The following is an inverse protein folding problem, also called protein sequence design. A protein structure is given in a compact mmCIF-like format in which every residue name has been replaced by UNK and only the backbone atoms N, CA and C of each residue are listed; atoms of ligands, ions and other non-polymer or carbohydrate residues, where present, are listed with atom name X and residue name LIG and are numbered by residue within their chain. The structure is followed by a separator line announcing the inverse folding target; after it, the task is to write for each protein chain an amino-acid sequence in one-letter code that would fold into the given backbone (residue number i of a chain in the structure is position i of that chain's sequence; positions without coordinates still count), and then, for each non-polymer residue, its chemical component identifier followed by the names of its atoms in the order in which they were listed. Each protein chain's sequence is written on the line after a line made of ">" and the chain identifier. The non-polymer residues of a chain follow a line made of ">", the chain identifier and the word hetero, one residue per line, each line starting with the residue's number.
data_IF_441327452901
#
_entry.id   IF_441327452901
#
_cell.length_a   1.000
_cell.length_b   1.000
_cell.length_c   1.000
_cell.angle_alpha   90.00
_cell.angle_beta   90.00
_cell.angle_gamma   90.00
#
_symmetry.space_group_name_H-M   'P 1'
#
loop_
_entity.id
_entity.type
_entity.pdbx_description
1 polymer ?
#
# COMPACT_ATOMS: atom_id res chain seq x y z
N UNK A 1 9.10 0.88 -26.20
CA UNK A 1 9.16 1.18 -24.70
C UNK A 1 10.55 0.53 -23.76
N UNK A 2 11.66 1.57 -23.57
CA UNK A 2 12.68 0.82 -22.64
C UNK A 2 12.84 0.21 -21.89
N UNK A 3 13.70 -0.93 -22.00
CA UNK A 3 13.45 -2.07 -21.02
C UNK A 3 14.13 -1.67 -20.00
N UNK A 4 13.54 -0.81 -18.76
CA UNK A 4 14.46 -0.47 -17.72
C UNK A 4 14.65 -2.22 -17.20
N UNK A 5 16.31 -1.87 -16.59
CA UNK A 5 16.49 -3.34 -15.42
C UNK A 5 15.64 -2.62 -14.30
N UNK A 6 14.74 -3.84 -13.89
CA UNK A 6 14.55 -3.45 -12.64
C UNK A 6 15.41 -4.22 -11.82
N UNK A 7 15.70 -3.42 -10.27
CA UNK A 7 16.33 -3.53 -9.28
C UNK A 7 15.69 -4.22 -8.49
N UNK A 8 17.00 -5.40 -7.63
CA UNK A 8 16.52 -6.41 -6.72
C UNK A 8 15.14 -6.50 -6.28
N UNK A 9 15.55 -4.78 -5.27
CA UNK A 9 14.03 -4.80 -4.95
C UNK A 9 12.98 -4.40 -5.41
N UNK A 10 12.90 -4.51 -6.87
CA UNK A 10 11.33 -4.13 -7.35
C UNK A 10 11.37 -5.66 -8.04
N UNK A 11 12.17 -6.56 -7.92
CA UNK A 11 12.07 -8.03 -8.39
C UNK A 11 11.16 -8.72 -6.93
N UNK A 12 11.80 -8.26 -5.82
CA UNK A 12 11.23 -8.66 -4.43
C UNK A 12 10.18 -8.45 -4.29
N UNK A 13 8.92 -7.54 -4.85
CA UNK A 13 7.69 -7.15 -5.12
C UNK A 13 7.17 -8.66 -6.32
N UNK A 14 7.80 -8.54 -7.13
CA UNK A 14 6.79 -10.03 -7.86
C UNK A 14 6.83 -11.60 -7.32
N UNK A 15 7.71 -11.57 -5.71
CA UNK A 15 8.14 -12.92 -5.10
C UNK A 15 6.64 -13.22 -4.79
N UNK A 16 6.03 -12.80 -3.97
CA UNK A 16 4.48 -13.27 -3.29
C UNK A 16 3.84 -13.93 -4.67
N UNK A 17 3.61 -13.33 -5.94
CA UNK A 17 3.10 -13.16 -7.09
C UNK A 17 3.44 -14.66 -7.53
N UNK A 18 4.70 -14.45 -7.83
CA UNK A 18 5.59 -16.26 -8.70
C UNK A 18 5.51 -17.27 -7.61
N UNK A 19 5.69 -16.91 -5.88
CA UNK A 19 5.54 -17.97 -5.64
C UNK A 19 3.78 -18.94 -5.93
N UNK A 20 2.92 -17.42 -5.65
CA UNK A 20 1.09 -17.88 -5.82
C UNK A 20 1.33 -19.18 -7.32
N UNK A 21 1.74 -18.49 -8.11
CA UNK A 21 1.33 -18.80 -9.56
C UNK A 21 2.24 -20.00 -9.61
N UNK A 22 3.40 -20.22 -9.02
CA UNK A 22 4.10 -21.74 -9.21
C UNK A 22 4.38 -22.57 -8.34
N UNK A 23 3.96 -22.51 -7.06
CA UNK A 23 4.17 -23.25 -5.80
C UNK A 23 2.71 -23.26 -4.63
N UNK A 24 2.01 -22.28 -4.88
CA UNK A 24 0.82 -22.28 -3.83
C UNK A 24 -0.69 -23.53 -4.17
N UNK A 25 -0.59 -23.90 -5.65
CA UNK A 25 -1.68 -24.44 -5.70
C UNK A 25 -1.53 -26.19 -5.45
N UNK A 26 -0.20 -27.04 -4.57
CA UNK A 26 0.23 -27.75 -3.89
C UNK A 26 1.11 -28.22 -2.91
N UNK A 27 0.74 -27.17 -2.47
CA UNK A 27 1.52 -27.07 -0.95
C UNK A 27 2.99 -27.26 -0.47
N UNK A 28 3.62 -27.27 -2.17
CA UNK A 28 4.63 -27.78 -1.88
C UNK A 28 5.90 -26.70 -1.15
N UNK A 29 7.08 -26.92 -0.68
CA UNK A 29 8.02 -25.76 -0.68
C UNK A 29 8.92 -25.27 -1.25
N UNK A 30 8.81 -24.24 -1.84
CA UNK A 30 9.66 -23.63 -2.95
C UNK A 30 10.76 -24.56 -3.63
N UNK A 31 10.49 -24.89 -4.87
CA UNK A 31 11.98 -25.61 -5.75
C UNK A 31 12.61 -24.99 -6.91
N UNK A 32 13.54 -25.05 -7.28
CA UNK A 32 13.92 -24.41 -8.18
C UNK A 32 12.95 -25.40 -9.56
N UNK A 33 12.91 -24.11 -10.74
CA UNK A 33 12.37 -24.93 -11.60
C UNK A 33 13.06 -25.52 -12.59
N UNK A 34 14.74 -25.91 -12.58
CA UNK A 34 15.26 -27.44 -13.73
C UNK A 34 15.48 -28.59 -12.67
N UNK A 35 15.73 -28.05 -11.50
CA UNK A 35 15.78 -30.03 -11.29
C UNK A 35 15.31 -29.88 -9.64
N UNK A 36 14.06 -29.41 -9.68
CA UNK A 36 13.00 -29.28 -8.54
C UNK A 36 13.47 -29.74 -6.82
N UNK A 37 14.63 -29.38 -6.45
CA UNK A 37 15.03 -29.47 -5.87
C UNK A 37 14.82 -28.77 -4.92
N UNK A 38 14.25 -28.63 -3.54
CA UNK A 38 14.61 -27.32 -2.32
C UNK A 38 15.82 -26.32 -2.66
N UNK A 39 15.47 -25.33 -2.35
CA UNK A 39 16.49 -24.30 -2.33
C UNK A 39 17.43 -24.32 -0.31
N UNK A 40 18.27 -24.20 -0.51
CA UNK A 40 19.72 -24.00 0.50
C UNK A 40 20.06 -22.48 0.79
N UNK A 41 19.89 -22.04 1.35
CA UNK A 41 20.06 -20.66 1.57
C UNK A 41 21.48 -20.70 2.01
N UNK A 42 21.89 -21.60 2.74
CA UNK A 42 22.93 -21.37 3.39
C UNK A 42 24.56 -21.60 2.25
N UNK A 43 24.08 -22.53 1.15
CA UNK A 43 24.96 -22.53 -0.02
C UNK A 43 25.15 -21.98 -0.98
N UNK A 44 26.12 -21.57 -1.68
CA UNK A 44 26.19 -20.67 -2.57
C UNK A 44 25.85 -21.57 -3.79
N UNK A 45 25.75 -22.69 -4.38
CA UNK A 45 25.38 -23.30 -5.34
C UNK A 45 23.72 -23.19 -5.76
N UNK A 46 23.40 -24.05 -4.17
CA UNK A 46 21.71 -24.61 -4.42
C UNK A 46 21.04 -23.17 -3.00
N UNK A 47 21.64 -22.25 -3.28
CA UNK A 47 20.65 -20.63 -3.03
C UNK A 47 19.91 -20.31 -4.29
N UNK A 48 18.43 -20.04 -3.50
CA UNK A 48 17.56 -19.15 -4.33
C UNK A 48 17.93 -18.02 -4.86
N UNK A 49 18.08 -17.82 -6.59
CA UNK A 49 17.94 -16.70 -7.31
C UNK A 49 17.13 -16.43 -8.07
N UNK A 50 16.46 -15.08 -8.88
CA UNK A 50 15.86 -15.06 -9.57
C UNK A 50 16.59 -15.31 -10.91
N UNK A 51 15.20 -16.26 -11.72
CA UNK A 51 16.13 -16.14 -13.13
C UNK A 51 15.32 -15.77 -14.25
N UNK A 52 15.36 -15.71 -15.11
CA UNK A 52 14.95 -14.84 -16.73
C UNK A 52 15.03 -16.39 -17.49
N UNK A 53 13.61 -16.92 -17.55
CA UNK A 53 13.36 -18.06 -18.82
C UNK A 53 13.62 -17.39 -19.72
N UNK A 54 13.89 -16.30 -20.65
CA UNK A 54 13.73 -16.78 -21.97
C UNK A 54 14.99 -15.53 -22.37
N UNK A 55 16.23 -15.63 -21.12
CA UNK A 55 17.75 -15.41 -21.43
C UNK A 55 17.80 -13.90 -21.48
N UNK A 56 16.73 -13.11 -21.75
CA UNK A 56 16.51 -11.74 -21.65
C UNK A 56 16.32 -10.87 -20.15
N UNK A 57 17.62 -10.54 -19.76
CA UNK A 57 17.73 -9.76 -18.50
C UNK A 57 17.50 -8.13 -18.36
N UNK A 58 17.17 -8.14 -19.62
CA UNK A 58 16.36 -6.68 -19.47
C UNK A 58 14.64 -7.09 -19.63
N UNK A 59 14.35 -8.06 -20.00
CA UNK A 59 12.88 -8.40 -19.95
C UNK A 59 12.54 -8.75 -18.55
N UNK A 60 12.16 -7.55 -18.00
CA UNK A 60 11.78 -7.99 -16.40
C UNK A 60 10.27 -7.65 -16.06
N UNK A 61 9.38 -9.08 -16.88
CA UNK A 61 8.15 -9.28 -16.34
C UNK A 61 7.62 -10.01 -15.77
N UNK A 62 7.06 -10.44 -14.81
CA UNK A 62 6.34 -11.28 -14.00
C UNK A 62 6.63 -12.68 -14.54
N UNK A 63 6.20 -13.21 -15.67
CA UNK A 63 5.68 -14.23 -16.20
C UNK A 63 7.00 -14.83 -16.82
N UNK A 64 8.13 -13.57 -17.05
CA UNK A 64 9.51 -14.23 -17.57
C UNK A 64 10.36 -14.58 -16.74
N UNK A 65 9.90 -14.13 -15.15
CA UNK A 65 10.95 -14.72 -13.79
C UNK A 65 10.36 -16.14 -13.01
N UNK A 66 11.51 -16.64 -12.48
CA UNK A 66 11.13 -17.73 -12.05
C UNK A 66 12.12 -17.74 -10.57
N UNK A 67 12.16 -18.67 -10.24
CA UNK A 67 13.00 -19.04 -9.15
C UNK A 67 13.79 -20.30 -9.13
N UNK A 68 15.37 -20.58 -9.35
CA UNK A 68 15.72 -21.60 -9.58
C UNK A 68 17.53 -21.55 -8.94
N UNK A 69 18.12 -22.27 -8.76
CA UNK A 69 19.52 -22.41 -8.30
C UNK A 69 20.32 -21.55 -8.86
N UNK A 70 21.43 -20.64 -8.09
CA UNK A 70 22.17 -20.58 -8.72
C UNK A 70 23.32 -21.16 -9.82
N UNK A 71 23.44 -22.76 -9.30
CA UNK A 71 23.77 -23.06 -10.11
C UNK A 71 23.20 -24.08 -11.70
N UNK A 72 22.10 -24.14 -11.02
CA UNK A 72 20.65 -24.84 -12.31
C UNK A 72 20.94 -23.16 -13.27
N UNK A 73 20.71 -22.04 -12.88
CA UNK A 73 21.30 -21.14 -13.64
C UNK A 73 22.00 -20.49 -14.45
N UNK A 74 23.18 -21.06 -14.00
CA UNK A 74 24.75 -21.53 -14.66
C UNK A 74 24.71 -22.23 -15.55
N UNK A 75 23.95 -23.19 -15.56
CA UNK A 75 24.53 -24.62 -16.23
C UNK A 75 23.58 -24.12 -17.48
N UNK A 76 22.33 -23.60 -17.29
CA UNK A 76 21.33 -23.19 -18.22
C UNK A 76 21.55 -22.68 -19.43
N UNK A 77 22.70 -21.95 -19.08
CA UNK A 77 23.46 -21.05 -19.99
C UNK A 77 24.06 -22.05 -21.51
N UNK A 78 24.65 -23.33 -21.00
CA UNK A 78 25.31 -24.00 -21.69
C UNK A 78 24.20 -25.33 -22.12
N UNK A 79 23.41 -25.65 -21.40
CA UNK A 79 22.64 -27.08 -21.25
C UNK A 79 21.23 -26.84 -22.29
N UNK A 80 20.95 -27.28 -23.17
CA UNK A 80 19.86 -26.94 -24.51
C UNK A 80 17.98 -27.37 -23.51
N UNK A 81 18.49 -28.53 -23.06
CA UNK A 81 17.26 -29.49 -21.98
C UNK A 81 16.74 -28.25 -21.16
N UNK A 82 18.02 -27.38 -20.26
CA UNK A 82 17.55 -26.70 -19.39
C UNK A 82 17.02 -25.22 -19.79
N UNK A 83 17.32 -24.88 -21.13
CA UNK A 83 16.62 -23.48 -21.64
C UNK A 83 15.51 -24.53 -22.51
N UNK A 84 15.27 -25.37 -23.18
CA UNK A 84 13.87 -25.80 -23.64
C UNK A 84 12.99 -25.66 -22.70
N UNK A 85 13.30 -25.99 -20.84
CA UNK A 85 12.38 -26.31 -19.78
C UNK A 85 12.47 -24.89 -19.21
N UNK A 86 13.49 -24.06 -19.49
CA UNK A 86 12.80 -22.51 -19.12
C UNK A 86 12.06 -21.88 -20.03
N UNK A 87 12.16 -21.78 -21.62
CA UNK A 87 11.08 -21.55 -22.43
C UNK A 87 9.51 -21.95 -22.35
N UNK A 88 9.79 -23.73 -22.13
CA UNK A 88 8.46 -23.89 -22.09
C UNK A 88 7.54 -23.44 -20.80
N UNK A 89 8.08 -23.06 -19.66
CA UNK A 89 7.89 -22.51 -18.32
C UNK A 89 7.65 -21.01 -18.68
N UNK A 90 8.53 -20.46 -19.73
CA UNK A 90 8.12 -19.07 -19.89
C UNK A 90 6.50 -19.29 -20.72
N UNK A 91 6.43 -20.01 -22.17
CA UNK A 91 4.88 -19.79 -22.49
C UNK A 91 4.12 -20.41 -21.59
N UNK A 92 4.16 -21.05 -20.57
CA UNK A 92 3.18 -21.40 -19.72
C UNK A 92 3.12 -20.00 -18.65
N UNK A 93 3.54 -19.41 -18.23
CA UNK A 93 3.28 -18.74 -17.91
C UNK A 93 2.38 -17.09 -18.27
N UNK A 94 2.93 -17.16 -19.76
CA UNK A 94 1.75 -16.38 -20.67
C UNK A 94 1.01 -16.91 -21.26
N UNK A 95 0.74 -18.04 -20.89
CA UNK A 95 -0.88 -18.30 -21.43
C UNK A 95 -1.58 -18.42 -19.62
N UNK A 96 -0.89 -18.13 -18.80
CA UNK A 96 -1.78 -18.20 -17.77
C UNK A 96 -3.17 -17.52 -17.54
N UNK A 97 -4.32 -17.27 -17.40
CA UNK A 97 -5.01 -16.41 -17.19
C UNK A 97 -4.73 -15.53 -16.03
N UNK A 98 -3.87 -15.97 -14.41
CA UNK A 98 -3.83 -15.34 -13.27
C UNK A 98 -2.47 -14.06 -13.79
N UNK A 99 -2.64 -13.16 -14.09
CA UNK A 99 -1.30 -11.92 -14.49
C UNK A 99 -1.33 -11.21 -13.17
N UNK A 100 -0.41 -10.67 -13.17
CA UNK A 100 0.22 -9.68 -11.96
C UNK A 100 -0.73 -8.70 -11.24
N UNK A 101 -1.15 -8.31 -12.40
CA UNK A 101 -2.12 -7.04 -12.36
C UNK A 101 -3.13 -7.61 -11.59
N UNK A 102 -4.30 -9.00 -11.89
CA UNK A 102 -5.84 -9.72 -11.86
C UNK A 102 -5.18 -9.88 -10.30
N UNK A 103 -3.86 -10.81 -9.97
CA UNK A 103 -3.55 -11.12 -8.73
C UNK A 103 -3.63 -9.91 -7.89
N UNK A 104 -2.93 -8.36 -8.11
CA UNK A 104 -2.81 -7.57 -7.20
C UNK A 104 -4.19 -6.90 -6.83
N UNK A 105 -5.12 -7.26 -7.80
CA UNK A 105 -6.56 -6.41 -7.82
C UNK A 105 -7.02 -7.41 -6.65
N UNK A 106 -7.26 -8.96 -6.94
CA UNK A 106 -8.00 -9.59 -5.84
C UNK A 106 -7.21 -9.56 -4.52
N UNK A 107 -5.81 -9.45 -4.56
CA UNK A 107 -5.67 -9.11 -3.02
C UNK A 107 -6.05 -8.06 -2.07
N UNK A 108 -6.03 -6.84 -3.05
CA UNK A 108 -6.71 -5.70 -3.34
C UNK A 108 -8.15 -5.94 -2.55
N UNK A 109 -9.02 -6.45 -3.04
CA UNK A 109 -10.07 -7.14 -2.82
C UNK A 109 -10.50 -8.25 -2.15
N UNK A 110 -9.49 -8.60 -1.62
CA UNK A 110 -9.36 -9.86 -0.51
C UNK A 110 -9.23 -8.94 0.86
N UNK A 111 -8.54 -7.86 0.63
CA UNK A 111 -7.73 -6.97 1.86
C UNK A 111 -9.16 -6.18 2.24
N UNK A 112 -10.48 -5.92 1.05
CA UNK A 112 -11.43 -5.10 1.22
C UNK A 112 -12.67 -5.39 1.67
N UNK A 113 -12.91 -7.12 1.36
CA UNK A 113 -13.61 -8.17 1.76
C UNK A 113 -13.54 -9.56 2.95
N UNK A 114 -12.31 -9.34 3.54
CA UNK A 114 -11.96 -9.99 4.29
C UNK A 114 -12.87 -10.07 5.26
N UNK A 115 -13.68 -11.17 6.05
CA UNK A 115 -14.33 -10.47 7.48
C UNK A 115 -13.56 -10.14 8.49
N UNK A 116 -14.31 -8.79 8.67
CA UNK A 116 -12.96 -7.88 9.68
C UNK A 116 -13.21 -8.45 10.75
N UNK A 117 -12.09 -9.32 10.82
CA UNK A 117 -11.19 -9.51 11.90
C UNK A 117 -11.29 -8.61 13.15
N UNK A 118 -11.96 -8.79 14.30
CA UNK A 118 -12.21 -8.27 15.03
C UNK A 118 -10.56 -8.56 15.56
N UNK A 119 -10.20 -7.23 16.02
CA UNK A 119 -8.38 -7.07 16.06
C UNK A 119 -8.67 -6.96 17.67
N UNK A 120 -7.56 -7.63 18.79
CA UNK A 120 -7.38 -7.67 19.65
C UNK A 120 -8.17 -6.65 20.87
N UNK A 121 -8.61 -5.72 20.08
CA UNK A 121 -9.46 -4.21 20.85
C UNK A 121 -11.12 -4.39 20.54
N UNK A 122 -11.30 -5.70 20.03
CA UNK A 122 -13.04 -5.56 19.00
C UNK A 122 -13.54 -4.83 18.21
N UNK A 123 -12.51 -3.64 18.01
CA UNK A 123 -12.70 -2.80 16.78
C UNK A 123 -12.91 -3.67 15.43
N UNK A 124 -14.00 -2.98 14.33
CA UNK A 124 -13.83 -3.71 13.29
C UNK A 124 -13.35 -2.09 12.71
N UNK A 125 -12.80 -2.36 11.64
CA UNK A 125 -12.28 -1.23 10.42
C UNK A 125 -13.79 -0.21 10.49
N UNK A 126 -14.67 -0.76 10.18
CA UNK A 126 -15.80 0.19 9.89
C UNK A 126 -16.14 1.12 11.35
N UNK A 127 -16.05 0.53 12.25
CA UNK A 127 -16.59 1.06 13.85
C UNK A 127 -14.96 2.02 13.98
N UNK A 128 -13.78 1.66 13.72
CA UNK A 128 -12.74 2.85 13.25
C UNK A 128 -13.02 4.26 12.86
N UNK A 129 -13.25 3.72 11.26
CA UNK A 129 -14.15 4.47 10.37
C UNK A 129 -14.88 5.80 11.23
N UNK A 130 -16.48 5.17 11.43
CA UNK A 130 -17.18 5.77 11.98
C UNK A 130 -16.91 6.73 13.41
N UNK A 131 -15.91 5.89 14.24
CA UNK A 131 -15.19 6.80 15.48
C UNK A 131 -14.32 7.56 15.13
N UNK A 132 -13.63 7.45 14.26
CA UNK A 132 -12.82 8.43 13.70
C UNK A 132 -13.51 9.87 12.70
N UNK A 133 -14.65 9.65 11.98
CA UNK A 133 -15.71 10.90 11.62
C UNK A 133 -16.13 11.43 13.11
N UNK A 134 -16.72 10.64 13.67
CA UNK A 134 -17.59 11.12 15.09
C UNK A 134 -16.66 11.99 16.08
N UNK A 135 -15.58 11.75 16.05
CA UNK A 135 -14.24 12.24 17.05
C UNK A 135 -13.79 13.40 16.20
N UNK A 136 -13.56 13.64 14.81
CA UNK A 136 -13.66 14.82 13.89
C UNK A 136 -14.48 16.12 14.04
N UNK A 137 -15.79 15.34 13.64
CA UNK A 137 -16.77 15.91 14.19
C UNK A 137 -17.24 16.68 15.13
N UNK A 138 -16.91 16.11 16.07
CA UNK A 138 -17.22 16.24 18.01
C UNK A 138 -15.98 17.47 17.96
N UNK A 139 -14.77 17.17 17.58
CA UNK A 139 -13.40 17.96 17.87
C UNK A 139 -14.20 19.48 17.20
N UNK A 140 -14.18 19.22 16.06
CA UNK A 140 -14.38 20.56 15.21
C UNK A 140 -15.42 21.70 15.81
N UNK A 141 -16.66 20.83 15.84
CA UNK A 141 -18.13 21.52 16.63
C UNK A 141 -17.31 22.47 17.94
N UNK A 142 -16.55 21.35 19.44
CA UNK A 142 -16.40 22.20 20.40
C UNK A 142 -15.35 23.00 20.42
N UNK A 143 -14.47 22.77 19.34
CA UNK A 143 -13.31 24.07 19.19
C UNK A 143 -14.21 24.90 18.79
N UNK A 144 -14.74 25.31 17.84
CA UNK A 144 -15.35 26.27 17.25
C UNK A 144 -16.36 26.77 18.11
N UNK A 145 -17.12 26.07 18.64
CA UNK A 145 -18.32 27.29 19.55
C UNK A 145 -17.55 27.39 20.49
N UNK A 146 -16.61 27.10 21.06
CA UNK A 146 -15.32 27.82 22.16
C UNK A 146 -14.61 29.32 22.02
N UNK A 147 -14.68 29.26 20.71
CA UNK A 147 -14.68 30.46 20.12
C UNK A 147 -15.65 31.56 20.32
N UNK A 148 -15.56 32.66 21.33
CA UNK A 148 -16.40 34.02 21.34
C UNK A 148 -16.28 35.38 19.96
N UNK A 149 -15.61 34.75 18.91
CA UNK A 149 -15.36 35.52 18.03
C UNK A 149 -16.89 35.27 17.05
N UNK A 150 -16.84 35.79 16.31
CA UNK A 150 -18.09 36.13 15.11
C UNK A 150 -17.90 34.38 14.02
N UNK A 151 -19.50 33.61 13.93
CA UNK A 151 -18.64 32.78 13.01
C UNK A 151 -17.64 32.80 11.87
N UNK A 152 -17.77 33.63 11.19
CA UNK A 152 -17.12 34.01 9.65
C UNK A 152 -15.20 34.22 10.37
N UNK A 153 -15.02 34.90 11.73
CA UNK A 153 -13.99 34.77 12.30
C UNK A 153 -13.43 33.59 13.02
N UNK A 154 -13.47 32.20 13.29
CA UNK A 154 -13.39 31.61 13.69
C UNK A 154 -12.66 30.73 12.61
N UNK A 155 -11.34 29.87 13.45
CA UNK A 155 -10.44 29.62 13.15
C UNK A 155 -9.50 28.78 13.65
N UNK A 156 -8.97 27.72 12.96
CA UNK A 156 -7.87 26.46 14.13
C UNK A 156 -6.68 26.11 12.96
N UNK A 157 -6.16 25.85 14.08
CA UNK A 157 -4.93 25.52 12.87
C UNK A 157 -5.05 23.89 12.57
N UNK A 158 -4.34 23.95 11.68
CA UNK A 158 -4.82 22.50 10.90
C UNK A 158 -3.89 21.37 11.19
N UNK A 159 -2.78 21.55 11.37
CA UNK A 159 -1.61 20.83 12.27
C UNK A 159 -1.98 20.30 13.50
N UNK A 160 -2.56 21.43 14.16
CA UNK A 160 -2.76 21.60 16.09
C UNK A 160 -4.25 20.30 15.68
N UNK A 161 -5.14 20.56 14.41
CA UNK A 161 -6.41 19.61 14.79
C UNK A 161 -6.46 18.18 14.63
N UNK A 162 -5.15 17.99 13.35
CA UNK A 162 -4.94 17.11 12.89
C UNK A 162 -4.57 15.90 14.13
N UNK A 163 -3.38 16.65 14.84
CA UNK A 163 -2.49 15.98 15.89
C UNK A 163 -3.51 15.58 16.67
N UNK A 164 -4.30 16.40 17.39
CA UNK A 164 -5.23 16.44 18.61
C UNK A 164 -6.44 15.47 17.95
N UNK A 165 -6.83 15.07 16.63
CA UNK A 165 -8.31 14.11 16.72
C UNK A 165 -7.43 12.77 16.44
N UNK A 166 -5.74 13.13 15.89
CA UNK A 166 -4.77 11.79 15.84
C UNK A 166 -4.58 10.76 17.06
N UNK A 167 -4.23 11.79 18.31
CA UNK A 167 -4.18 11.40 19.53
C UNK A 167 -5.32 10.88 20.12
N UNK A 168 -6.79 11.72 19.91
CA UNK A 168 -7.60 11.14 20.40
C UNK A 168 -8.23 9.67 20.40
N UNK A 169 -8.34 9.43 18.56
CA UNK A 169 -8.69 8.39 18.32
C UNK A 169 -7.57 7.14 18.81
N UNK A 170 -5.85 7.44 18.61
CA UNK A 170 -5.09 6.41 19.27
C UNK A 170 -5.34 6.26 20.70
N UNK A 171 -5.98 7.05 21.10
CA UNK A 171 -6.79 6.46 22.73
C UNK A 171 -7.38 5.58 22.76
N UNK A 172 -8.40 5.89 21.79
CA UNK A 172 -9.76 4.76 21.54
C UNK A 172 -9.69 3.81 21.21
N UNK A 173 -8.91 3.97 20.46
CA UNK A 173 -8.54 2.49 19.29
C UNK A 173 -7.33 1.72 19.75
N UNK A 174 -6.82 1.73 20.77
CA UNK A 174 -5.33 0.55 20.95
C UNK A 174 -4.03 1.33 19.92
N UNK A 175 -3.96 2.65 19.13
CA UNK A 175 -3.42 3.03 18.74
C UNK A 175 -3.76 3.05 17.18
N UNK A 176 -4.68 2.89 16.43
CA UNK A 176 -5.05 2.84 15.28
C UNK A 176 -5.71 4.09 14.22
N UNK A 177 -5.56 5.07 15.09
CA UNK A 177 -5.53 6.48 15.02
C UNK A 177 -4.76 7.10 13.80
N UNK A 178 -4.50 6.94 12.43
CA UNK A 178 -3.29 6.81 11.64
C UNK A 178 -3.82 8.61 10.77
N UNK A 179 -2.97 9.06 10.86
CA UNK A 179 -3.33 10.44 10.04
C UNK A 179 -3.91 10.73 8.79
N UNK A 180 -3.05 9.74 7.99
CA UNK A 180 -4.39 9.76 6.79
C UNK A 180 -5.78 9.47 7.05
N UNK A 181 -5.89 9.10 7.57
CA UNK A 181 -7.87 8.38 7.67
C UNK A 181 -8.37 9.97 8.20
N UNK A 182 -7.79 10.52 8.91
CA UNK A 182 -8.18 11.75 9.87
C UNK A 182 -7.87 13.01 9.21
N UNK A 183 -6.94 12.84 8.18
CA UNK A 183 -6.82 13.75 7.00
C UNK A 183 -7.59 13.45 6.31
N UNK A 184 -8.58 12.85 5.63
CA UNK A 184 -9.52 12.60 4.52
C UNK A 184 -10.69 12.79 5.59
N UNK A 185 -10.61 12.61 6.90
CA UNK A 185 -12.10 13.00 7.52
C UNK A 185 -12.53 14.11 7.39
N UNK A 186 -11.82 15.53 8.34
CA UNK A 186 -10.93 16.64 7.77
C UNK A 186 -11.45 16.99 5.88
N UNK A 187 -11.12 16.31 4.90
CA UNK A 187 -11.10 17.08 3.71
C UNK A 187 -12.44 16.75 3.28
N UNK A 188 -13.43 15.70 3.96
CA UNK A 188 -14.78 15.68 3.69
C UNK A 188 -15.54 16.28 4.19
N UNK A 189 -15.33 16.91 5.41
CA UNK A 189 -15.41 17.65 6.45
C UNK A 189 -15.19 19.08 5.87
N UNK A 190 -14.44 19.50 5.10
CA UNK A 190 -14.01 20.81 4.23
C UNK A 190 -14.14 21.00 2.23
N UNK A 191 -14.83 19.60 2.11
CA UNK A 191 -15.69 19.53 0.83
C UNK A 191 -16.50 20.42 0.08
N UNK A 192 -16.73 20.22 -1.03
CA UNK A 192 -18.04 21.99 -1.68
C UNK A 192 -19.28 21.47 -1.04
N UNK A 193 -19.88 20.74 -0.14
CA UNK A 193 -20.61 20.49 0.63
C UNK A 193 -20.46 20.35 2.30
N UNK A 194 -19.51 20.40 2.85
CA UNK A 194 -18.75 20.53 4.03
C UNK A 194 -19.27 21.95 4.85
N UNK A 195 -19.20 21.90 6.45
CA UNK A 195 -19.25 23.54 6.54
C UNK A 195 -17.68 24.46 7.50
N UNK A 196 -16.73 23.66 6.64
CA UNK A 196 -15.42 24.14 6.53
C UNK A 196 -14.60 24.09 5.17
N UNK A 197 -13.55 24.86 5.82
CA UNK A 197 -12.65 24.94 4.37
C UNK A 197 -11.76 25.47 5.01
N UNK A 198 -10.27 24.84 4.37
CA UNK A 198 -8.71 24.90 4.68
C UNK A 198 -7.95 25.89 3.58
N UNK A 199 -7.58 27.01 4.46
CA UNK A 199 -7.35 28.40 3.73
C UNK A 199 -5.89 27.92 3.44
N UNK A 200 -4.67 28.72 3.17
CA UNK A 200 -3.32 29.24 3.79
C UNK A 200 -3.23 30.41 3.45
N UNK A 201 -2.89 31.24 4.77
CA UNK A 201 -2.88 32.25 4.97
C UNK A 201 -1.66 32.71 4.24
N UNK A 202 -2.14 33.82 2.87
CA UNK A 202 -1.19 34.51 1.98
C UNK A 202 -0.56 35.72 2.75
N UNK A 203 -0.49 35.58 3.70
CA UNK A 203 -0.14 37.48 4.90
C UNK A 203 -1.02 38.71 4.62
N UNK A 204 -2.07 38.85 3.31
CA UNK A 204 -3.05 39.15 3.14
C UNK A 204 -4.12 39.58 3.82
N UNK A 205 -4.83 38.01 4.55
CA UNK A 205 -6.12 37.92 4.45
C UNK A 205 -6.30 38.28 5.97
N UNK A 206 -5.58 39.23 6.62
CA UNK A 206 -6.07 39.48 8.37
C UNK A 206 -5.90 38.31 8.99
N UNK A 207 -5.51 36.67 8.84
CA UNK A 207 -5.83 35.40 9.90
C UNK A 207 -4.51 35.39 10.76
N UNK A 208 -4.48 35.33 11.49
CA UNK A 208 -3.17 35.90 12.82
C UNK A 208 -2.78 33.59 13.02
N UNK A 209 -1.79 34.27 11.56
CA UNK A 209 -0.83 32.64 11.81
C UNK A 209 0.60 32.84 11.08
N UNK A 210 1.56 32.06 11.30
CA UNK A 210 2.95 32.20 10.60
C UNK A 210 2.31 31.72 9.30
N UNK A 211 3.11 32.61 8.19
CA UNK A 211 2.89 32.91 6.61
C UNK A 211 3.33 31.33 6.57
N UNK A 212 2.43 30.92 5.50
CA UNK A 212 2.76 29.22 4.87
C UNK A 212 2.03 27.97 5.82
N UNK A 213 1.09 28.57 7.00
CA UNK A 213 0.53 27.41 7.84
C UNK A 213 -0.73 27.28 7.16
N UNK A 214 -1.09 26.24 6.99
CA UNK A 214 -2.85 25.74 6.68
C UNK A 214 -3.68 26.16 7.83
N UNK A 215 -4.38 26.70 7.48
CA UNK A 215 -5.43 26.64 8.24
C UNK A 215 -7.17 26.14 8.10
N UNK A 216 -7.99 25.86 9.20
CA UNK A 216 -9.26 25.06 9.21
C UNK A 216 -9.93 26.52 9.75
N UNK A 217 -10.57 27.05 8.71
CA UNK A 217 -11.57 28.11 8.81
C UNK A 217 -13.11 27.67 9.26
N UNK A 218 -13.82 27.87 9.94
CA UNK A 218 -15.24 27.81 9.58
C UNK A 218 -15.91 29.06 8.96
N UNK A 219 -16.76 28.94 7.73
CA UNK A 219 -17.25 29.30 6.51
C UNK A 219 -18.78 28.99 6.77
N UNK A 220 -19.67 29.66 7.12
CA UNK A 220 -21.17 29.55 6.81
C UNK A 220 -21.09 29.71 5.44
N UNK A 221 -21.70 28.67 4.70
CA UNK A 221 -21.90 28.66 3.00
C UNK A 221 -22.80 29.79 3.06
N UNK A 222 -22.58 30.77 2.27
CA UNK A 222 -23.79 31.55 2.25
C UNK A 222 -24.44 30.90 1.23
#
# INVERSE_FOLDING_TARGET
>A
MGTVQLTQGQKVKYEPFVMHRDYTSLGIEPCCIFCEQRFIEGDPLWKKVWEHLNNNEKYNVPENLAFAHWKCNEDKINNFDLQQIALDKFKENMKSTLTFESWCESERNNKTHAPVNTSDDGLTQEQVSIMIDNETQRYLNKLLEKQKTPLDQRWLYFKDVLDSISLICRRKSKGRGVQPAIRRAIDAYCSTEGDYQIVKPDGENGYPGPIGKSIIILRLKK
#
